data_IF_156361281674
#
_entry.id   IF_156361281674
#
_cell.length_a   1.000
_cell.length_b   1.000
_cell.length_c   1.000
_cell.angle_alpha   90.00
_cell.angle_beta   90.00
_cell.angle_gamma   90.00
#
_symmetry.space_group_name_H-M   'P 1'
#
loop_
_entity.id
_entity.type
_entity.pdbx_description
1 polymer ?
#
# COMPACT_ATOMS: atom_id res chain seq x y z
N UNK A 1 7.74 12.59 -12.54
CA UNK A 1 6.61 13.58 -12.89
C UNK A 1 7.38 15.10 -13.41
N UNK A 2 8.61 15.66 -12.98
CA UNK A 2 8.56 16.58 -14.01
C UNK A 2 8.83 16.39 -15.29
N UNK A 3 9.66 15.25 -15.99
CA UNK A 3 9.70 15.01 -17.20
C UNK A 3 8.71 14.64 -17.50
N UNK A 4 7.06 14.62 -16.94
CA UNK A 4 5.90 14.44 -17.60
C UNK A 4 4.94 16.21 -17.16
N UNK A 5 5.76 17.33 -16.96
CA UNK A 5 5.51 18.38 -16.88
C UNK A 5 4.56 18.55 -15.41
N UNK A 6 4.76 17.80 -14.70
CA UNK A 6 3.84 18.10 -13.19
C UNK A 6 5.43 18.82 -12.44
N UNK A 7 5.03 18.95 -11.06
CA UNK A 7 5.78 20.04 -10.18
C UNK A 7 6.46 19.34 -9.92
N UNK A 8 7.58 19.55 -9.14
CA UNK A 8 8.84 18.65 -8.26
C UNK A 8 8.29 18.08 -7.17
N UNK A 9 9.05 16.90 -7.15
CA UNK A 9 8.07 16.30 -5.93
C UNK A 9 8.79 16.35 -5.01
N UNK A 10 8.41 16.54 -3.57
CA UNK A 10 9.24 16.38 -2.28
C UNK A 10 9.77 15.26 -1.98
N UNK A 11 10.69 14.64 -1.64
CA UNK A 11 11.45 13.53 -1.23
C UNK A 11 11.45 13.53 0.13
N UNK A 12 10.89 12.35 1.33
CA UNK A 12 10.99 12.51 2.53
C UNK A 12 11.59 10.90 2.42
N UNK A 13 13.10 10.85 2.59
CA UNK A 13 13.55 9.18 2.86
C UNK A 13 13.10 8.73 4.67
N UNK A 14 12.60 7.54 4.75
CA UNK A 14 11.83 6.81 5.75
C UNK A 14 12.38 5.86 5.36
N UNK A 15 12.33 4.84 6.79
CA UNK A 15 12.95 3.67 6.96
C UNK A 15 11.74 2.89 7.84
N UNK A 16 10.94 2.36 7.29
CA UNK A 16 9.46 1.58 7.86
C UNK A 16 9.82 0.53 8.78
N UNK A 17 11.13 0.70 8.62
CA UNK A 17 11.69 -0.93 9.84
C UNK A 17 11.57 -0.28 11.21
N UNK A 18 12.52 0.81 10.95
CA UNK A 18 12.85 1.67 12.13
C UNK A 18 11.78 2.98 12.90
N UNK A 19 11.20 3.72 11.96
CA UNK A 19 10.13 4.51 11.85
C UNK A 19 8.84 3.90 13.09
N UNK A 20 8.92 5.10 13.96
CA UNK A 20 7.75 4.74 14.72
C UNK A 20 6.37 6.34 14.72
N UNK A 21 5.91 5.98 15.62
CA UNK A 21 4.50 7.06 16.16
C UNK A 21 5.11 9.04 15.99
N UNK A 22 6.20 8.76 16.55
CA UNK A 22 6.72 10.24 16.32
C UNK A 22 7.32 10.87 15.01
N UNK A 23 7.56 9.93 14.25
CA UNK A 23 8.50 10.59 13.31
C UNK A 23 7.13 10.24 11.87
N UNK A 24 6.16 9.68 12.06
CA UNK A 24 4.73 9.69 11.47
C UNK A 24 4.15 10.99 11.26
N UNK A 25 3.97 11.39 13.03
CA UNK A 25 3.44 12.81 13.20
C UNK A 25 4.50 13.47 12.31
N UNK A 26 5.59 13.67 13.21
CA UNK A 26 6.34 14.98 11.93
C UNK A 26 6.29 15.54 10.79
N UNK A 27 6.37 13.83 10.32
CA UNK A 27 6.02 13.86 8.75
C UNK A 27 4.51 14.54 8.28
N UNK A 28 3.30 14.24 8.90
CA UNK A 28 2.52 14.78 9.03
C UNK A 28 1.76 16.74 9.36
N UNK A 29 2.98 16.95 10.17
CA UNK A 29 2.97 18.12 10.55
C UNK A 29 3.68 19.26 9.57
N UNK A 30 4.61 18.41 9.01
CA UNK A 30 5.36 19.05 7.73
C UNK A 30 4.35 18.92 6.45
N UNK A 31 3.50 17.73 6.57
CA UNK A 31 2.74 18.69 4.92
C UNK A 31 1.46 19.29 5.53
N UNK A 32 0.87 18.97 6.44
CA UNK A 32 0.12 20.22 7.42
C UNK A 32 0.72 21.30 6.69
N UNK A 33 1.47 21.86 7.47
CA UNK A 33 2.58 23.25 7.53
C UNK A 33 2.86 23.47 5.86
N UNK A 34 3.11 22.57 4.80
CA UNK A 34 3.41 23.00 3.31
C UNK A 34 2.38 22.73 2.56
N UNK A 35 1.29 22.08 2.92
CA UNK A 35 -0.02 22.00 1.75
C UNK A 35 -1.11 22.04 2.29
N UNK A 36 -1.05 21.81 3.61
CA UNK A 36 -2.57 22.23 4.27
C UNK A 36 -3.66 21.03 4.62
N UNK A 37 -3.84 20.13 3.57
CA UNK A 37 -4.27 19.02 3.24
C UNK A 37 -3.38 17.97 2.55
N UNK A 38 -4.56 16.96 2.36
CA UNK A 38 -3.51 15.63 1.68
C UNK A 38 -4.81 15.06 0.71
N UNK A 39 -4.83 14.56 -0.36
CA UNK A 39 -5.99 14.54 -1.54
C UNK A 39 -6.05 12.56 -1.68
N UNK A 40 -4.52 12.39 -1.34
CA UNK A 40 -3.98 10.62 -1.22
C UNK A 40 -3.52 10.51 -0.50
N UNK A 41 -3.58 9.03 -0.14
CA UNK A 41 -2.01 8.36 0.19
C UNK A 41 -2.16 6.70 -0.51
N UNK A 42 -1.21 6.72 -0.93
CA UNK A 42 -0.78 5.18 -1.41
C UNK A 42 -0.13 4.27 -0.29
N UNK A 43 -0.62 3.45 0.13
CA UNK A 43 0.36 2.25 0.59
C UNK A 43 1.15 1.28 -0.63
N UNK A 44 1.93 1.54 -1.01
CA UNK A 44 2.91 0.61 -2.05
C UNK A 44 4.04 0.31 -1.47
N UNK A 45 4.77 0.68 -0.49
CA UNK A 45 6.09 0.24 0.05
C UNK A 45 5.71 -1.20 1.15
N UNK A 46 6.38 -2.40 0.85
CA UNK A 46 6.60 -3.64 0.99
C UNK A 46 7.87 -4.29 1.18
N UNK A 47 8.22 -5.15 1.82
CA UNK A 47 9.10 -6.24 1.59
C UNK A 47 8.85 -7.56 1.76
N UNK A 48 9.45 -8.35 1.12
CA UNK A 48 8.63 -9.70 0.67
C UNK A 48 9.21 -11.12 2.07
N UNK A 49 10.24 -10.36 2.61
CA UNK A 49 10.71 -11.50 3.85
C UNK A 49 10.88 -13.03 3.04
N UNK A 50 11.08 -14.14 3.52
CA UNK A 50 11.60 -15.74 3.63
C UNK A 50 10.57 -16.15 2.75
N UNK A 51 10.74 -17.48 1.94
CA UNK A 51 9.66 -18.33 1.12
C UNK A 51 10.34 -19.08 1.82
N UNK A 52 9.31 -20.00 2.86
CA UNK A 52 9.84 -20.65 3.67
C UNK A 52 8.59 -21.66 4.52
N UNK A 53 8.55 -22.39 4.68
CA UNK A 53 7.35 -23.16 5.72
C UNK A 53 7.45 -22.41 6.89
N UNK A 54 6.33 -21.73 7.60
CA UNK A 54 6.19 -21.50 8.79
C UNK A 54 6.80 -21.48 10.43
N UNK A 55 7.30 -22.76 10.33
CA UNK A 55 8.06 -23.54 11.34
C UNK A 55 9.46 -23.41 11.51
N UNK A 56 10.24 -22.85 10.05
CA UNK A 56 11.43 -22.57 10.16
C UNK A 56 11.66 -20.79 9.49
N UNK A 57 10.53 -19.83 9.82
CA UNK A 57 10.74 -18.80 9.42
C UNK A 57 11.62 -17.83 10.91
N UNK A 58 12.24 -17.15 10.04
CA UNK A 58 13.24 -16.26 11.14
C UNK A 58 12.45 -15.22 11.41
N UNK A 59 12.24 -15.27 13.17
CA UNK A 59 11.82 -14.41 13.72
C UNK A 59 11.95 -12.78 13.40
N UNK A 60 12.97 -12.53 13.35
CA UNK A 60 13.55 -11.01 12.73
C UNK A 60 13.24 -10.60 11.39
N UNK A 61 12.96 -11.39 10.41
CA UNK A 61 12.86 -11.52 9.17
C UNK A 61 10.72 -11.15 9.48
N UNK A 62 10.53 -12.40 10.10
CA UNK A 62 9.35 -11.44 10.59
C UNK A 62 8.62 -10.46 10.99
N UNK A 63 9.31 -10.03 12.12
CA UNK A 63 9.14 -8.64 13.02
C UNK A 63 9.31 -7.66 11.77
N UNK A 64 10.51 -7.27 11.24
CA UNK A 64 10.33 -6.93 9.60
C UNK A 64 9.58 -6.79 8.93
N UNK A 65 8.91 -7.85 8.09
CA UNK A 65 7.87 -7.91 7.66
C UNK A 65 6.76 -7.08 7.93
N UNK A 66 6.38 -7.21 9.13
CA UNK A 66 5.24 -7.17 10.00
C UNK A 66 5.51 -5.60 10.44
N UNK A 67 6.24 -5.18 10.64
CA UNK A 67 6.39 -3.42 10.69
C UNK A 67 6.24 -2.95 9.76
N UNK A 68 7.04 -3.41 8.65
CA UNK A 68 6.94 -2.55 6.96
C UNK A 68 6.36 -2.90 6.09
N UNK A 69 5.13 -3.62 6.26
CA UNK A 69 3.61 -4.38 5.43
C UNK A 69 2.22 -3.66 6.13
N UNK A 70 2.56 -3.92 7.44
CA UNK A 70 1.27 -3.56 8.09
C UNK A 70 1.53 -2.63 9.18
N UNK A 71 2.43 -2.57 10.15
CA UNK A 71 2.61 -0.87 11.19
C UNK A 71 2.56 -0.06 10.35
N UNK A 72 3.18 0.32 9.34
CA UNK A 72 3.99 1.27 8.80
C UNK A 72 2.56 1.92 8.57
N UNK A 73 2.07 1.13 7.19
CA UNK A 73 0.81 1.29 6.87
C UNK A 73 -0.25 1.83 7.95
N UNK A 74 -0.62 1.32 9.10
CA UNK A 74 -1.59 1.71 10.25
C UNK A 74 -0.88 3.06 10.49
N UNK A 75 0.17 3.35 11.01
CA UNK A 75 0.70 4.54 12.10
C UNK A 75 0.62 5.79 11.01
N UNK A 76 1.20 5.47 10.03
CA UNK A 76 1.23 6.52 8.70
C UNK A 76 -0.45 6.94 8.20
N UNK A 77 -1.70 5.83 7.92
CA UNK A 77 -2.83 6.22 7.95
C UNK A 77 -3.13 7.12 9.11
N UNK A 78 -3.00 6.51 10.51
CA UNK A 78 -3.60 7.08 12.00
C UNK A 78 -2.70 8.80 11.60
N UNK A 79 -1.70 8.75 11.43
CA UNK A 79 -0.97 10.41 11.66
C UNK A 79 -1.53 11.70 10.26
N UNK A 80 -1.75 10.87 9.13
CA UNK A 80 -2.36 11.27 8.15
C UNK A 80 -4.02 11.77 7.87
N UNK A 81 -4.69 11.12 8.50
CA UNK A 81 -6.22 10.84 8.72
C UNK A 81 -6.90 12.39 8.72
N UNK A 82 -6.06 12.89 9.82
CA UNK A 82 -6.34 14.18 9.80
C UNK A 82 -6.82 14.98 8.46
N UNK A 83 -5.46 15.17 8.02
CA UNK A 83 -5.69 15.48 6.70
C UNK A 83 -6.33 15.64 5.78
N UNK A 84 -6.27 14.04 5.44
CA UNK A 84 -6.83 13.27 3.87
C UNK A 84 -8.74 13.56 4.62
N UNK A 85 -9.10 14.06 6.20
CA UNK A 85 -10.26 14.64 5.87
C UNK A 85 -10.83 16.09 5.50
N UNK A 86 -9.42 16.88 5.84
CA UNK A 86 -10.04 18.20 4.91
C UNK A 86 -10.22 18.05 3.64
N UNK A 87 -9.53 17.18 2.74
CA UNK A 87 -9.95 16.89 1.58
C UNK A 87 -11.23 17.06 1.08
N UNK A 88 -11.94 17.71 -0.11
CA UNK A 88 -13.30 17.45 -0.23
C UNK A 88 -13.85 15.84 -0.84
N UNK A 89 -12.18 15.65 -1.52
CA UNK A 89 -12.42 14.14 -2.09
C UNK A 89 -11.01 13.33 -2.16
N UNK A 90 -10.84 13.09 -1.31
CA UNK A 90 -9.66 11.95 -0.68
C UNK A 90 -9.87 10.44 -1.16
N UNK A 91 -8.53 10.03 -1.40
CA UNK A 91 -8.49 8.28 -1.74
C UNK A 91 -7.42 7.57 -1.32
N UNK A 92 -7.11 7.07 -0.01
CA UNK A 92 -7.06 5.67 0.80
C UNK A 92 -6.36 4.12 -0.29
N UNK A 93 -5.33 4.36 -1.06
CA UNK A 93 -4.99 2.62 -1.39
C UNK A 93 -3.92 2.10 -0.91
N UNK A 94 -4.23 0.80 -0.86
CA UNK A 94 -3.38 -0.20 -0.19
C UNK A 94 -2.73 -1.35 -1.34
N UNK A 95 -1.58 -1.77 -1.67
CA UNK A 95 -1.40 -2.57 -2.82
C UNK A 95 -1.17 -3.87 -2.00
N UNK A 96 -2.01 -4.54 -1.88
CA UNK A 96 -2.07 -5.92 -1.34
C UNK A 96 -1.65 -7.04 -2.75
N UNK A 97 -1.98 -8.39 -2.04
CA UNK A 97 -1.57 -9.23 -3.28
C UNK A 97 -2.49 -10.81 -3.28
N UNK A 98 -2.72 -11.33 -4.22
CA UNK A 98 -3.59 -12.67 -4.23
C UNK A 98 -3.05 -13.26 -3.05
N UNK A 99 -2.46 -13.24 -2.37
CA UNK A 99 -1.53 -14.29 -1.19
C UNK A 99 -2.20 -13.49 -0.06
N UNK A 100 -2.95 -11.94 -0.15
CA UNK A 100 -3.36 -11.50 1.11
C UNK A 100 -4.93 -12.06 1.45
N UNK A 101 -5.58 -11.74 0.02
CA UNK A 101 -7.11 -12.96 -0.11
C UNK A 101 -7.18 -13.96 0.35
N UNK A 102 -6.44 -15.06 -0.38
CA UNK A 102 -5.55 -16.80 0.21
C UNK A 102 -4.52 -16.89 0.36
N UNK A 103 -3.90 -16.80 1.63
CA UNK A 103 -2.76 -17.26 1.83
C UNK A 103 -2.22 -18.64 1.49
N UNK A 104 -1.34 -18.50 1.34
CA UNK A 104 -0.78 -20.09 0.57
C UNK A 104 0.83 -20.34 1.32
N UNK A 105 1.02 -21.56 1.17
CA UNK A 105 1.99 -22.07 2.06
C UNK A 105 3.54 -21.96 1.55
N UNK A 106 4.55 -21.50 2.50
CA UNK A 106 5.30 -21.17 2.24
C UNK A 106 6.06 -19.15 2.33
N UNK A 107 4.35 -18.11 2.12
CA UNK A 107 4.63 -17.10 2.11
C UNK A 107 4.78 -16.46 3.68
N UNK A 108 4.43 -17.29 4.55
CA UNK A 108 4.67 -16.66 5.80
C UNK A 108 3.88 -14.79 6.07
N UNK A 109 5.27 -14.28 6.69
CA UNK A 109 4.92 -13.07 7.48
C UNK A 109 4.13 -12.42 5.98
N UNK A 110 4.33 -13.03 4.66
CA UNK A 110 4.35 -11.53 3.60
C UNK A 110 2.72 -11.60 3.54
N UNK A 111 2.08 -13.24 3.39
CA UNK A 111 0.84 -13.41 3.57
C UNK A 111 0.02 -12.76 4.29
N UNK A 112 0.56 -13.21 5.44
CA UNK A 112 -0.12 -12.54 6.99
C UNK A 112 -0.53 -11.19 6.62
N UNK A 113 0.85 -10.39 6.48
CA UNK A 113 0.97 -9.15 6.23
C UNK A 113 -0.11 -8.21 5.61
N UNK A 114 -0.11 -9.60 4.06
CA UNK A 114 -1.48 -8.89 3.39
C UNK A 114 -2.85 -9.18 3.38
N UNK A 115 -2.78 -10.12 4.36
CA UNK A 115 -4.48 -10.45 5.02
C UNK A 115 -4.63 -9.45 5.95
N UNK A 116 -3.79 -9.02 6.73
CA UNK A 116 -4.21 -7.66 7.55
C UNK A 116 -3.85 -6.75 7.05
N UNK A 117 -3.72 -6.12 5.69
CA UNK A 117 -3.93 -5.18 4.57
C UNK A 117 -5.20 -4.98 4.36
N UNK A 118 -5.87 -6.05 3.51
CA UNK A 118 -7.11 -6.79 3.47
C UNK A 118 -8.13 -6.07 4.22
N UNK A 119 -7.98 -6.79 5.87
CA UNK A 119 -8.68 -6.58 6.87
C UNK A 119 -8.51 -5.02 7.76
N UNK A 120 -7.64 -4.12 6.99
CA UNK A 120 -7.43 -2.73 6.97
C UNK A 120 -8.29 -2.39 6.59
N UNK A 121 -7.93 -2.31 5.24
CA UNK A 121 -8.99 -1.60 4.39
C UNK A 121 -10.17 -1.67 4.36
N UNK A 122 -10.82 -2.85 4.58
CA UNK A 122 -12.33 -3.04 4.56
C UNK A 122 -12.79 -2.58 5.92
N UNK A 123 -11.97 -2.31 6.81
CA UNK A 123 -12.47 -1.73 8.18
C UNK A 123 -12.08 -0.25 8.48
N UNK A 124 -11.28 0.01 7.81
CA UNK A 124 -11.17 1.46 7.71
C UNK A 124 -12.22 2.79 6.72
N UNK A 125 -13.06 1.50 5.51
CA UNK A 125 -13.85 1.48 4.45
C UNK A 125 -15.15 1.90 5.25
N UNK A 126 -15.52 0.99 5.91
CA UNK A 126 -16.33 1.22 7.12
C UNK A 126 -16.77 1.86 7.97
N UNK A 127 -15.75 2.19 8.86
CA UNK A 127 -15.12 3.22 9.68
C UNK A 127 -15.94 4.95 9.17
N UNK A 128 -14.85 5.02 7.75
CA UNK A 128 -15.43 6.01 7.35
C UNK A 128 -16.44 6.56 6.01
N UNK A 129 -17.44 5.73 6.10
CA UNK A 129 -18.21 5.38 5.07
C UNK A 129 -19.57 6.82 5.03
N UNK A 130 -19.78 6.91 6.66
CA UNK A 130 -20.60 7.62 6.81
C UNK A 130 -20.09 9.08 7.39
N UNK A 131 -18.94 9.19 7.57
CA UNK A 131 -17.48 10.40 8.12
C UNK A 131 -17.11 11.09 8.17
N UNK A 132 -16.73 11.07 6.42
CA UNK A 132 -15.77 11.69 5.41
C UNK A 132 -16.40 11.17 3.79
N UNK A 133 -15.65 11.93 2.99
CA UNK A 133 -15.80 11.91 1.81
C UNK A 133 -14.28 10.77 1.14
N UNK A 134 -13.80 10.06 1.95
CA UNK A 134 -12.51 9.23 1.99
C UNK A 134 -12.52 8.05 1.47
N UNK A 135 -11.85 7.70 -0.05
CA UNK A 135 -12.29 6.43 -0.39
C UNK A 135 -11.19 5.52 0.13
N UNK A 136 -11.88 3.97 0.27
CA UNK A 136 -10.48 2.68 0.44
C UNK A 136 -10.48 2.11 0.41
N UNK A 137 -9.40 1.89 -0.64
CA UNK A 137 -9.35 0.29 -1.73
C UNK A 137 -8.31 -0.28 -1.42
N UNK A 138 -8.39 -1.44 -1.48
CA UNK A 138 -7.09 -2.25 -2.34
C UNK A 138 -6.99 -2.66 -3.50
N UNK A 139 -5.61 -2.85 -3.90
CA UNK A 139 -5.21 -3.20 -5.50
C UNK A 139 -3.96 -4.49 -5.69
N UNK A 140 -4.81 -5.55 -5.99
CA UNK A 140 -3.90 -6.80 -6.24
C UNK A 140 -3.35 -6.38 -7.31
N UNK A 141 -2.32 -5.89 -7.47
CA UNK A 141 -1.42 -5.28 -9.19
C UNK A 141 -0.91 -6.83 -10.13
N UNK A 142 -1.36 -8.42 -9.25
CA UNK A 142 -0.73 -8.94 -10.14
C UNK A 142 0.60 -9.64 -10.55
N UNK A 143 0.94 -10.77 -11.16
CA UNK A 143 2.53 -10.87 -11.73
C UNK A 143 2.68 -9.57 -12.35
N UNK A 144 3.82 -8.72 -11.78
CA UNK A 144 4.16 -7.91 -12.04
C UNK A 144 5.82 -7.86 -12.25
N UNK A 145 6.45 -6.85 -13.31
CA UNK A 145 7.93 -7.23 -13.30
C UNK A 145 8.97 -6.40 -12.30
N UNK A 146 8.89 -7.03 -11.08
CA UNK A 146 9.67 -6.15 -10.24
C UNK A 146 10.81 -7.29 -10.00
N UNK A 147 11.79 -6.48 -9.19
CA UNK A 147 12.80 -7.18 -7.99
C UNK A 147 12.18 -8.29 -7.42
N UNK A 148 11.30 -8.20 -6.57
CA UNK A 148 10.31 -8.68 -5.82
C UNK A 148 9.66 -9.97 -6.34
N UNK A 149 9.14 -9.83 -6.92
CA UNK A 149 8.32 -10.59 -8.01
C UNK A 149 9.41 -12.13 -8.55
N UNK A 150 10.85 -11.00 -9.21
CA UNK A 150 11.99 -12.01 -9.20
C UNK A 150 12.83 -12.73 -8.54
N UNK A 151 12.68 -11.83 -7.21
CA UNK A 151 12.87 -13.01 -5.79
C UNK A 151 11.73 -13.63 -5.63
N UNK A 152 10.53 -14.12 -5.64
CA UNK A 152 10.17 -14.77 -5.08
C UNK A 152 9.67 -16.25 -6.25
N UNK A 153 9.67 -16.02 -7.12
CA UNK A 153 9.64 -16.64 -8.66
C UNK A 153 11.03 -17.08 -9.60
N UNK A 154 12.39 -17.26 -8.74
CA UNK A 154 13.58 -17.02 -9.79
C UNK A 154 13.63 -17.49 -11.25
N UNK A 155 12.87 -19.02 -11.13
CA UNK A 155 12.67 -19.39 -12.84
C UNK A 155 11.55 -18.80 -13.75
N UNK A 156 10.95 -17.89 -13.40
CA UNK A 156 9.77 -17.08 -14.41
C UNK A 156 10.49 -16.42 -15.05
N UNK A 157 10.16 -16.24 -16.55
CA UNK A 157 10.38 -15.49 -17.63
C UNK A 157 9.77 -13.75 -17.44
N UNK A 158 10.35 -13.03 -17.26
CA UNK A 158 10.63 -11.77 -16.65
C UNK A 158 9.80 -10.66 -17.95
N UNK A 159 9.95 -11.64 -19.29
CA UNK A 159 9.21 -10.90 -20.01
C UNK A 159 7.74 -11.55 -20.61
N UNK A 160 7.53 -12.20 -19.79
CA UNK A 160 6.02 -12.81 -19.62
C UNK A 160 5.03 -11.72 -18.71
N UNK A 161 5.52 -10.95 -17.98
CA UNK A 161 4.84 -10.43 -17.06
C UNK A 161 4.32 -8.94 -17.20
N UNK A 162 3.06 -8.37 -17.22
CA UNK A 162 3.68 -6.81 -17.20
C UNK A 162 4.23 -5.92 -16.40
N UNK A 163 4.80 -5.23 -17.37
CA UNK A 163 5.23 -3.61 -16.20
C UNK A 163 4.89 -3.34 -15.10
N UNK A 164 5.08 -3.01 -14.37
CA UNK A 164 4.62 -1.30 -13.81
C UNK A 164 3.43 -0.32 -14.42
N UNK A 165 4.12 0.10 -15.26
CA UNK A 165 3.70 0.88 -16.21
C UNK A 165 2.00 0.30 -16.75
N UNK A 166 2.03 -0.78 -17.52
CA UNK A 166 1.11 -1.72 -17.62
C UNK A 166 -0.19 -1.77 -16.76
N UNK A 167 0.00 -1.88 -15.54
CA UNK A 167 -0.86 -1.89 -14.32
C UNK A 167 -1.33 -0.75 -13.70
N UNK A 168 -0.81 0.36 -14.18
CA UNK A 168 -0.85 1.84 -13.27
C UNK A 168 -2.31 2.76 -14.15
N UNK A 169 -2.89 2.29 -14.93
CA UNK A 169 -3.96 2.83 -14.84
C UNK A 169 -4.98 2.35 -13.56
N UNK A 170 -5.18 1.48 -13.24
CA UNK A 170 -6.20 0.98 -11.81
C UNK A 170 -5.36 1.88 -10.50
N UNK A 171 -4.59 2.23 -10.16
CA UNK A 171 -3.82 3.33 -9.55
C UNK A 171 -4.46 4.65 -9.86
N UNK A 172 -4.08 5.67 -10.57
CA UNK A 172 -4.66 6.42 -11.28
C UNK A 172 -5.85 6.23 -11.24
N UNK A 173 -6.97 5.41 -11.62
CA UNK A 173 -8.54 5.56 -11.36
C UNK A 173 -9.00 5.43 -9.92
N UNK A 174 -7.92 4.78 -8.95
CA UNK A 174 -8.43 4.71 -7.26
C UNK A 174 -7.77 6.06 -6.95
N UNK A 175 -6.71 6.64 -7.54
CA UNK A 175 -6.58 7.91 -6.69
C UNK A 175 -7.00 8.90 -7.24
N UNK A 176 -7.27 8.80 -8.07
CA UNK A 176 -8.16 10.26 -9.17
C UNK A 176 -9.92 10.10 -8.85
N UNK A 177 -10.37 11.54 -9.35
CA UNK A 177 -11.85 11.45 -8.77
C UNK A 177 -12.42 10.66 -9.61
N UNK A 178 -12.35 9.69 -10.86
CA UNK A 178 -13.12 9.14 -11.35
C UNK A 178 -14.01 7.98 -10.50
N UNK A 179 -12.88 7.34 -9.45
CA UNK A 179 -13.25 6.55 -8.88
C UNK A 179 -14.27 6.43 -7.59
N UNK A 180 -14.89 8.10 -7.63
CA UNK A 180 -16.13 8.85 -6.87
C UNK A 180 -16.94 7.40 -6.47
N UNK A 181 -17.41 6.87 -5.56
CA UNK A 181 -18.55 6.17 -4.62
C UNK A 181 -17.95 5.23 -4.67
N UNK A 182 -16.61 4.58 -4.70
CA UNK A 182 -15.64 3.18 -5.05
C UNK A 182 -15.22 3.36 -4.11
N UNK A 183 -15.43 2.29 -2.97
CA UNK A 183 -15.07 2.22 -1.62
C UNK A 183 -14.95 0.45 -0.95
N UNK A 184 -14.41 0.20 0.12
CA UNK A 184 -14.27 -0.94 0.71
C UNK A 184 -13.76 -2.12 -0.55
N UNK A 185 -13.19 -1.97 -1.80
CA UNK A 185 -13.02 -3.11 -2.60
C UNK A 185 -11.42 -3.48 -3.05
N UNK A 186 -11.74 -4.67 -3.25
CA UNK A 186 -10.12 -5.39 -3.79
C UNK A 186 -10.27 -5.56 -4.84
N UNK A 187 -9.35 -4.55 -5.81
CA UNK A 187 -9.50 -5.11 -7.35
C UNK A 187 -8.02 -5.82 -7.60
N UNK A 188 -8.20 -5.79 -8.91
CA UNK A 188 -7.13 -6.63 -9.61
C UNK A 188 -6.80 -5.94 -10.88
N UNK A 189 -5.48 -5.06 -10.48
CA UNK A 189 -5.15 -4.80 -11.77
C UNK A 189 -4.77 -5.73 -13.01
N UNK A 190 -4.93 -7.22 -13.21
CA UNK A 190 -4.77 -7.73 -13.93
C UNK A 190 -5.78 -8.64 -14.16
N UNK A 191 -6.83 -8.69 -14.31
CA UNK A 191 -8.07 -9.61 -14.14
C UNK A 191 -8.49 -10.75 -15.27
N UNK A 192 -8.73 -11.90 -14.71
CA UNK A 192 -8.04 -13.08 -15.56
C UNK A 192 -9.54 -12.66 -16.93
#
# INVERSE_FOLDING_TARGET
>A
IEAAGGPQPALVPADFSLAGPHEYRQLADTIEKEFGQLDGLLHNASVLGDITPLEMYDPDTWDTVMKVNLRAPFLLTQALLPLLKQSPDASIVFTTSSVGRRARAFWGAYAISKCGIEGMSTLLADELMNTSNIRVNCINPGATRTAMRAAAYPGEDPATLKTPDDIMPLYLYLMGPDSTGVTGQSLDAQPK
#
